data_IF_561239685168
#
_entry.id   IF_561239685168
#
_cell.length_a   1.000
_cell.length_b   1.000
_cell.length_c   1.000
_cell.angle_alpha   90.00
_cell.angle_beta   90.00
_cell.angle_gamma   90.00
#
_symmetry.space_group_name_H-M   'P 1'
#
loop_
_entity.id
_entity.type
_entity.pdbx_description
1 polymer ?
#
# COMPACT_ATOMS: atom_id res chain seq x y z
N UNK A 1 40.19 -11.46 9.91
CA UNK A 1 39.50 -12.86 10.11
C UNK A 1 40.17 -13.31 9.04
N UNK A 2 40.25 -14.59 8.95
CA UNK A 2 40.75 -15.43 7.99
C UNK A 2 39.30 -15.93 7.60
N UNK A 3 39.38 -16.75 6.15
CA UNK A 3 37.67 -16.61 5.36
C UNK A 3 36.80 -18.03 5.81
N UNK A 4 37.66 -19.07 6.77
CA UNK A 4 36.96 -19.68 7.15
C UNK A 4 36.32 -19.48 8.52
N UNK A 5 36.96 -18.50 9.33
CA UNK A 5 36.34 -17.88 10.79
C UNK A 5 35.33 -16.96 10.06
N UNK A 6 35.66 -16.54 9.01
CA UNK A 6 34.39 -15.45 8.29
C UNK A 6 33.08 -16.45 8.08
N UNK A 7 33.56 -17.64 7.45
CA UNK A 7 32.12 -18.45 7.10
C UNK A 7 31.42 -18.85 8.76
N UNK A 8 32.49 -19.22 9.62
CA UNK A 8 31.81 -20.15 10.79
C UNK A 8 31.08 -18.55 11.89
N UNK A 9 31.51 -17.58 11.57
CA UNK A 9 30.59 -16.26 12.18
C UNK A 9 29.38 -16.03 11.18
N UNK A 10 29.03 -16.18 10.22
CA UNK A 10 28.10 -16.07 9.47
C UNK A 10 27.53 -17.20 9.76
N UNK A 11 28.02 -18.42 9.80
CA UNK A 11 26.81 -19.58 10.19
C UNK A 11 26.20 -19.39 11.82
N UNK A 12 26.78 -19.11 12.23
CA UNK A 12 26.57 -18.83 13.97
C UNK A 12 25.39 -17.63 14.12
N UNK A 13 25.39 -16.75 13.14
CA UNK A 13 24.64 -15.26 13.04
C UNK A 13 23.29 -16.27 12.53
N UNK A 14 23.43 -16.75 11.34
CA UNK A 14 22.08 -17.56 10.63
C UNK A 14 21.55 -18.55 11.74
N UNK A 15 21.96 -19.30 12.19
CA UNK A 15 21.76 -20.57 13.90
C UNK A 15 21.22 -19.34 14.63
N UNK A 16 21.85 -18.15 15.27
CA UNK A 16 20.96 -17.49 16.12
C UNK A 16 19.95 -16.87 15.71
N UNK A 17 19.41 -16.48 14.16
CA UNK A 17 18.62 -15.78 13.80
C UNK A 17 17.31 -16.75 14.07
N UNK A 18 17.63 -18.03 13.08
CA UNK A 18 17.02 -19.58 12.99
C UNK A 18 16.20 -19.80 14.69
N UNK A 19 17.46 -19.85 15.40
CA UNK A 19 16.45 -20.13 16.83
C UNK A 19 15.23 -18.70 17.20
N UNK A 20 15.34 -17.28 17.22
CA UNK A 20 14.70 -16.53 17.81
C UNK A 20 13.12 -16.99 16.94
N UNK A 21 13.81 -17.11 15.69
CA UNK A 21 12.14 -17.24 15.04
C UNK A 21 11.28 -18.52 15.36
N UNK A 22 12.16 -19.24 15.56
CA UNK A 22 11.45 -20.76 16.54
C UNK A 22 10.97 -20.37 17.50
N UNK A 23 11.67 -19.76 18.52
CA UNK A 23 11.62 -19.54 19.67
C UNK A 23 10.18 -18.15 20.44
N UNK A 24 9.92 -17.68 18.93
CA UNK A 24 9.54 -16.35 19.02
C UNK A 24 8.53 -16.09 17.53
N UNK A 25 7.21 -16.43 17.62
CA UNK A 25 6.64 -16.42 16.40
C UNK A 25 5.99 -14.81 16.52
N UNK A 26 6.34 -13.94 17.01
CA UNK A 26 5.36 -13.11 17.67
C UNK A 26 6.56 -11.71 17.38
N UNK A 27 7.46 -11.61 16.86
CA UNK A 27 8.61 -10.68 16.31
C UNK A 27 8.08 -9.57 15.49
N UNK A 28 8.05 -8.24 16.70
CA UNK A 28 7.68 -7.31 16.42
C UNK A 28 7.97 -6.58 15.14
N UNK A 29 9.32 -6.47 15.59
CA UNK A 29 10.17 -5.14 14.22
C UNK A 29 11.46 -5.77 14.24
N UNK A 30 11.71 -5.67 12.93
CA UNK A 30 13.01 -5.76 12.73
C UNK A 30 14.13 -4.35 12.04
N UNK A 31 15.70 -4.29 12.78
CA UNK A 31 16.23 -3.08 12.26
C UNK A 31 17.54 -3.46 11.63
N UNK A 32 18.44 -2.83 11.92
CA UNK A 32 20.06 -2.89 11.49
C UNK A 32 20.58 -1.54 12.21
N UNK A 33 21.06 -1.74 12.81
CA UNK A 33 21.24 -0.40 14.36
C UNK A 33 22.73 -0.78 14.20
N UNK A 34 23.40 0.81 14.47
CA UNK A 34 24.63 1.20 14.65
C UNK A 34 25.37 0.79 16.29
N UNK A 35 26.15 0.22 15.82
CA UNK A 35 27.21 -0.45 16.83
C UNK A 35 27.73 0.64 18.37
N UNK A 36 27.20 0.36 19.67
CA UNK A 36 27.33 1.22 20.28
C UNK A 36 28.93 0.97 21.32
N UNK A 37 29.44 -0.24 21.27
CA UNK A 37 30.96 -0.50 21.56
C UNK A 37 31.22 -1.74 21.01
N UNK A 38 32.25 -1.57 20.12
CA UNK A 38 33.04 -2.40 19.18
C UNK A 38 33.78 -3.62 20.14
N UNK A 39 33.74 -3.82 21.24
CA UNK A 39 34.29 -4.41 22.77
C UNK A 39 33.65 -5.62 22.42
N UNK A 40 34.46 -6.52 22.21
CA UNK A 40 34.76 -8.11 22.01
C UNK A 40 33.53 -9.13 22.42
N UNK A 41 33.59 -10.21 21.43
CA UNK A 41 33.36 -11.66 22.01
C UNK A 41 31.24 -11.62 22.28
N UNK A 42 30.55 -10.10 21.80
CA UNK A 42 29.06 -10.31 21.94
C UNK A 42 28.33 -10.97 20.33
N UNK A 43 27.65 -11.15 20.67
CA UNK A 43 26.58 -11.97 18.81
C UNK A 43 26.31 -10.69 18.47
N UNK A 44 26.43 -9.73 17.27
CA UNK A 44 25.74 -8.78 16.41
C UNK A 44 24.20 -9.02 16.53
N UNK A 45 23.21 -10.08 17.34
CA UNK A 45 22.16 -10.61 16.77
C UNK A 45 22.12 -10.04 17.80
N UNK A 46 20.63 -9.12 18.24
CA UNK A 46 20.03 -8.24 19.44
C UNK A 46 18.67 -8.59 19.41
N UNK A 47 18.54 -9.24 20.51
CA UNK A 47 16.57 -9.52 20.74
C UNK A 47 16.21 -9.49 21.92
N UNK A 48 15.73 -8.26 22.04
CA UNK A 48 15.16 -7.81 23.31
C UNK A 48 13.60 -7.25 23.15
N UNK A 49 12.64 -7.94 23.92
CA UNK A 49 10.83 -7.74 23.98
C UNK A 49 10.59 -7.89 22.73
N UNK A 50 10.84 -8.55 21.97
CA UNK A 50 10.38 -9.30 20.59
C UNK A 50 10.83 -8.23 19.72
N UNK A 51 11.73 -7.57 19.81
CA UNK A 51 12.52 -6.70 18.76
C UNK A 51 13.43 -7.40 18.15
N UNK A 52 13.57 -7.82 17.03
CA UNK A 52 15.51 -8.16 16.47
C UNK A 52 16.16 -7.06 16.15
N UNK A 53 17.12 -6.93 15.99
CA UNK A 53 18.55 -6.05 15.48
C UNK A 53 19.49 -7.13 15.15
N UNK A 54 20.10 -6.45 13.86
CA UNK A 54 21.50 -5.92 13.70
C UNK A 54 22.15 -5.20 13.44
N UNK A 55 23.43 -5.41 14.47
CA UNK A 55 24.41 -4.72 14.66
C UNK A 55 25.10 -4.61 13.29
N UNK A 56 24.91 -3.13 12.67
CA UNK A 56 25.81 -2.47 11.33
C UNK A 56 26.77 -3.56 10.81
N UNK A 57 27.89 -3.41 11.73
CA UNK A 57 28.81 -3.96 11.44
C UNK A 57 29.37 -5.34 10.99
N UNK A 58 28.42 -6.13 11.22
CA UNK A 58 28.12 -7.77 10.27
C UNK A 58 27.53 -7.79 9.42
N UNK A 59 26.77 -6.60 8.30
CA UNK A 59 26.13 -6.71 7.55
C UNK A 59 26.51 -6.74 6.22
N UNK A 60 28.44 -6.43 6.07
CA UNK A 60 29.12 -6.55 4.68
C UNK A 60 29.52 -7.67 4.49
N UNK A 61 29.56 -8.57 5.78
CA UNK A 61 30.42 -10.05 5.64
C UNK A 61 29.17 -10.43 5.82
N UNK A 62 27.94 -10.87 6.31
CA UNK A 62 26.80 -11.73 6.11
C UNK A 62 26.02 -11.63 4.62
N UNK A 63 26.20 -10.27 4.40
CA UNK A 63 26.15 -9.90 2.68
C UNK A 63 26.95 -10.77 1.56
N UNK A 64 28.28 -10.59 1.76
CA UNK A 64 28.98 -11.23 0.81
C UNK A 64 29.51 -12.66 1.15
N UNK A 65 28.96 -12.99 2.03
CA UNK A 65 28.68 -14.79 2.48
C UNK A 65 27.37 -15.26 1.68
N UNK A 66 26.39 -14.36 2.28
CA UNK A 66 24.75 -14.67 1.23
C UNK A 66 24.86 -15.03 -0.15
N UNK A 67 25.59 -13.50 -0.20
CA UNK A 67 25.61 -13.64 -2.10
C UNK A 67 26.51 -14.66 -2.86
N UNK A 68 27.72 -15.31 -2.13
CA UNK A 68 28.89 -16.09 -3.04
C UNK A 68 27.88 -17.25 -2.49
N UNK A 69 27.11 -17.62 -1.63
CA UNK A 69 26.65 -18.87 -1.65
C UNK A 69 25.66 -19.18 -2.23
N UNK A 70 24.66 -18.31 -2.52
CA UNK A 70 23.71 -17.85 -3.55
C UNK A 70 23.60 -18.36 -5.22
N UNK A 71 25.22 -17.62 -5.24
CA UNK A 71 25.46 -17.72 -6.62
C UNK A 71 26.20 -19.04 -6.63
N UNK A 72 27.12 -19.75 -5.73
CA UNK A 72 27.11 -21.31 -5.74
C UNK A 72 25.84 -22.02 -5.58
N UNK A 73 25.01 -21.89 -5.58
CA UNK A 73 23.43 -22.46 -5.40
C UNK A 73 22.86 -22.50 -6.86
N UNK A 74 22.86 -20.86 -7.50
CA UNK A 74 22.93 -20.95 -8.96
C UNK A 74 23.10 -21.97 -9.61
N UNK A 75 24.50 -22.09 -9.54
CA UNK A 75 25.78 -22.83 -10.76
C UNK A 75 25.66 -24.58 -10.43
N UNK A 76 25.24 -24.83 -9.49
CA UNK A 76 25.44 -26.32 -8.93
C UNK A 76 24.01 -26.43 -8.19
N UNK A 77 23.05 -26.53 -8.78
CA UNK A 77 21.40 -27.12 -9.30
C UNK A 77 21.30 -28.54 -7.74
N UNK A 78 22.38 -29.27 -8.48
CA UNK A 78 22.05 -30.71 -7.81
C UNK A 78 22.14 -31.37 -6.42
N UNK A 79 23.01 -30.34 -5.48
CA UNK A 79 23.08 -30.78 -4.32
C UNK A 79 22.54 -29.59 -3.33
N UNK A 80 22.09 -28.63 -3.37
CA UNK A 80 21.81 -27.73 -2.60
C UNK A 80 20.55 -28.04 -1.41
N UNK A 81 20.92 -27.49 -0.29
CA UNK A 81 20.31 -27.42 0.81
C UNK A 81 19.52 -25.91 1.04
N UNK A 82 18.08 -26.97 0.44
CA UNK A 82 16.87 -25.47 0.39
C UNK A 82 16.69 -24.84 2.09
N UNK A 83 16.92 -25.43 2.63
CA UNK A 83 17.12 -24.98 3.98
C UNK A 83 18.17 -23.93 4.57
N UNK A 84 19.12 -24.21 3.77
CA UNK A 84 20.20 -22.83 4.09
C UNK A 84 19.86 -21.83 2.93
N UNK A 85 18.87 -22.24 1.73
CA UNK A 85 18.78 -21.10 1.08
C UNK A 85 17.99 -20.08 1.36
N UNK A 86 16.41 -20.83 2.13
CA UNK A 86 15.60 -20.16 2.65
C UNK A 86 16.50 -19.49 3.77
N UNK A 87 17.19 -19.38 4.59
CA UNK A 87 17.86 -18.69 5.66
C UNK A 87 18.28 -17.45 4.70
N UNK A 88 19.61 -17.51 4.20
CA UNK A 88 20.41 -16.88 3.28
C UNK A 88 19.21 -15.61 2.31
N UNK A 89 17.86 -16.41 1.96
CA UNK A 89 17.44 -15.33 1.80
C UNK A 89 16.43 -14.18 2.69
N UNK A 90 16.36 -15.01 3.32
CA UNK A 90 15.71 -13.81 4.65
C UNK A 90 17.15 -12.62 5.26
N UNK A 91 17.89 -13.49 4.91
CA UNK A 91 18.83 -12.26 5.45
C UNK A 91 19.07 -11.33 4.54
N UNK A 92 19.22 -11.92 3.51
CA UNK A 92 19.32 -10.98 2.67
C UNK A 92 18.53 -9.56 1.90
N UNK A 93 16.99 -10.27 2.28
CA UNK A 93 15.87 -9.38 2.06
C UNK A 93 15.43 -8.80 3.54
N UNK A 94 16.05 -9.06 4.58
CA UNK A 94 16.29 -7.98 6.20
C UNK A 94 17.48 -6.99 5.55
N UNK A 95 18.38 -7.30 4.90
CA UNK A 95 19.52 -6.49 4.71
C UNK A 95 18.53 -5.46 3.10
N UNK A 96 18.94 -5.74 1.81
CA UNK A 96 18.09 -5.15 0.86
C UNK A 96 17.07 -5.75 0.59
N UNK A 97 15.78 -5.53 0.36
CA UNK A 97 14.25 -6.09 0.29
C UNK A 97 14.18 -6.02 -1.30
N UNK A 98 14.99 -4.97 -2.18
CA UNK A 98 14.86 -4.45 -3.31
C UNK A 98 15.49 -5.66 -4.22
N UNK A 99 16.07 -6.62 -3.37
CA UNK A 99 16.67 -7.87 -4.77
C UNK A 99 15.89 -8.92 -5.14
N UNK A 100 15.28 -8.51 -6.55
CA UNK A 100 14.25 -9.59 -6.76
C UNK A 100 15.14 -10.99 -6.94
N UNK A 101 16.24 -11.01 -7.00
CA UNK A 101 17.06 -12.42 -7.10
C UNK A 101 16.58 -12.98 -5.90
N UNK A 102 16.51 -12.62 -4.36
CA UNK A 102 16.77 -13.38 -3.54
C UNK A 102 14.61 -13.44 -3.43
N UNK A 103 13.90 -12.70 -3.69
CA UNK A 103 12.53 -13.03 -4.21
C UNK A 103 12.53 -14.65 -4.91
N UNK A 104 12.74 -14.35 -6.06
CA UNK A 104 13.04 -15.31 -6.54
C UNK A 104 13.06 -16.48 -6.24
N UNK A 105 14.04 -16.76 -5.90
CA UNK A 105 15.07 -17.87 -4.63
C UNK A 105 14.22 -18.27 -3.43
N UNK A 106 13.28 -17.64 -3.20
CA UNK A 106 12.41 -17.65 -2.32
C UNK A 106 11.25 -18.30 -2.59
N UNK A 107 10.64 -18.13 -3.46
CA UNK A 107 9.69 -18.85 -4.34
C UNK A 107 9.66 -20.04 -4.57
N UNK A 108 11.18 -20.55 -4.67
CA UNK A 108 11.50 -21.86 -5.29
C UNK A 108 11.98 -22.67 -3.92
N UNK A 109 12.07 -21.83 -2.95
CA UNK A 109 12.37 -22.81 -1.45
C UNK A 109 11.08 -22.44 -0.70
N UNK A 110 10.21 -21.65 -0.97
CA UNK A 110 8.71 -21.71 0.15
C UNK A 110 8.03 -22.86 -0.34
N UNK A 111 7.84 -23.97 0.39
CA UNK A 111 6.82 -25.01 0.23
C UNK A 111 5.67 -24.40 -0.02
N UNK A 112 5.40 -25.39 -0.95
CA UNK A 112 3.47 -25.02 -1.35
C UNK A 112 2.44 -25.64 -0.17
N UNK A 113 3.12 -25.38 1.09
CA UNK A 113 1.91 -25.40 1.97
C UNK A 113 1.45 -24.44 2.91
N UNK A 114 0.11 -24.41 3.85
CA UNK A 114 -0.05 -23.11 4.18
C UNK A 114 0.76 -22.64 5.22
N UNK A 115 1.61 -22.86 6.10
CA UNK A 115 2.12 -22.30 7.22
C UNK A 115 3.53 -22.03 6.70
N UNK A 116 3.99 -22.44 6.02
CA UNK A 116 5.26 -21.22 5.03
C UNK A 116 4.91 -20.53 4.58
N UNK A 117 3.63 -20.20 4.00
CA UNK A 117 3.35 -19.18 3.15
C UNK A 117 2.41 -18.09 3.93
N UNK A 118 2.45 -18.53 5.45
CA UNK A 118 1.92 -17.71 6.63
C UNK A 118 3.36 -17.27 7.15
N UNK A 119 4.04 -17.69 7.55
CA UNK A 119 5.43 -17.57 8.10
C UNK A 119 6.07 -16.17 7.15
N UNK A 120 6.11 -16.89 6.15
CA UNK A 120 6.40 -15.72 4.78
C UNK A 120 6.03 -14.54 4.97
N UNK A 121 4.54 -14.55 5.31
CA UNK A 121 3.43 -12.93 5.30
C UNK A 121 3.68 -12.33 6.70
N UNK A 122 4.52 -12.92 7.80
CA UNK A 122 4.69 -12.45 8.48
C UNK A 122 6.53 -12.21 8.25
N UNK A 123 7.22 -12.73 7.72
CA UNK A 123 8.47 -12.34 7.44
C UNK A 123 8.56 -10.58 6.15
N UNK A 124 7.62 -10.71 5.67
CA UNK A 124 7.71 -9.55 4.77
C UNK A 124 6.98 -8.27 5.26
N UNK A 125 6.21 -8.67 6.48
CA UNK A 125 5.43 -7.56 7.41
C UNK A 125 6.81 -7.17 8.26
N UNK A 126 7.64 -7.57 9.00
CA UNK A 126 8.49 -7.23 9.20
C UNK A 126 9.50 -6.08 8.54
N UNK A 127 10.04 -7.15 7.20
CA UNK A 127 10.58 -5.92 6.21
C UNK A 127 9.74 -4.36 5.97
N UNK A 128 8.29 -4.53 5.56
CA UNK A 128 7.71 -3.30 5.62
C UNK A 128 8.14 -2.42 6.11
N UNK A 129 7.83 -2.83 7.90
CA UNK A 129 7.95 -1.71 8.76
C UNK A 129 9.35 -0.96 8.89
N UNK A 130 10.44 -1.68 8.11
CA UNK A 130 11.64 -0.64 8.13
C UNK A 130 11.76 -0.37 6.56
N UNK A 131 11.38 -0.69 5.61
CA UNK A 131 11.24 -0.70 4.48
C UNK A 131 9.41 -0.43 3.96
N UNK A 132 8.99 0.64 4.01
CA UNK A 132 7.53 0.03 3.41
C UNK A 132 6.84 0.79 1.65
N UNK A 133 8.20 1.14 1.66
CA UNK A 133 7.69 1.39 0.09
C UNK A 133 9.07 0.02 -1.04
N UNK A 134 8.43 -1.01 -1.02
CA UNK A 134 8.98 -1.44 -1.78
C UNK A 134 7.69 -2.75 -2.65
N UNK A 135 8.13 -2.16 -4.16
CA UNK A 135 7.85 -2.77 -4.83
C UNK A 135 7.59 -4.45 -4.69
N UNK A 136 8.87 -4.68 -4.91
CA UNK A 136 9.22 -6.44 -5.26
C UNK A 136 8.85 -7.17 -3.93
N UNK A 137 8.47 -6.52 -2.38
CA UNK A 137 8.30 -6.99 -1.48
C UNK A 137 6.50 -7.15 -1.93
N UNK A 138 5.62 -6.20 -2.16
CA UNK A 138 3.98 -6.42 -2.38
C UNK A 138 3.76 -7.13 -3.59
N UNK A 139 4.56 -7.44 -4.59
CA UNK A 139 4.47 -8.35 -5.49
C UNK A 139 4.72 -10.01 -5.00
N UNK A 140 5.77 -9.97 -4.13
CA UNK A 140 5.98 -11.52 -3.35
C UNK A 140 4.55 -11.33 -2.65
N UNK A 141 3.57 -10.57 -1.92
CA UNK A 141 2.97 -11.17 -0.96
C UNK A 141 1.71 -11.10 -1.78
N UNK A 142 1.48 -10.66 -3.20
CA UNK A 142 0.13 -11.28 -3.99
C UNK A 142 0.74 -12.51 -4.50
N UNK A 143 1.78 -12.92 -4.81
CA UNK A 143 2.02 -14.33 -5.16
C UNK A 143 1.98 -15.43 -4.25
N UNK A 144 2.14 -15.16 -3.06
CA UNK A 144 1.80 -15.12 -1.45
C UNK A 144 0.54 -15.82 -1.35
N UNK A 145 -0.41 -14.85 -1.46
CA UNK A 145 -1.54 -14.81 -1.20
C UNK A 145 -2.49 -15.75 -2.41
N UNK A 146 -1.96 -15.54 -3.82
CA UNK A 146 -2.73 -16.33 -4.76
C UNK A 146 -2.11 -17.75 -4.87
N UNK A 147 -1.01 -18.02 -3.83
CA UNK A 147 -0.88 -19.55 -4.04
C UNK A 147 -2.06 -20.01 -2.76
N UNK A 148 -1.75 -18.94 -1.57
CA UNK A 148 -2.68 -20.01 -0.51
C UNK A 148 -4.16 -20.30 -1.12
N UNK A 149 -4.71 -18.94 -1.73
CA UNK A 149 -5.92 -19.36 -2.44
C UNK A 149 -6.35 -20.57 -3.19
N UNK A 150 -4.88 -20.92 -4.17
CA UNK A 150 -4.78 -21.96 -4.77
C UNK A 150 -5.11 -23.47 -4.15
N UNK A 151 -4.19 -23.39 -2.64
CA UNK A 151 -4.35 -24.28 -2.16
C UNK A 151 -5.35 -24.61 -1.14
N UNK A 152 -5.68 -23.50 -0.51
CA UNK A 152 -7.19 -23.44 0.44
C UNK A 152 -8.48 -23.73 -0.72
N UNK A 153 -8.85 -23.03 -1.85
CA UNK A 153 -9.73 -22.43 -2.64
C UNK A 153 -9.97 -21.35 -2.20
N UNK A 154 -9.95 -21.11 -1.15
CA UNK A 154 -10.44 -19.40 0.11
C UNK A 154 -9.60 -18.97 0.67
N UNK A 155 -10.01 -17.96 0.87
CA UNK A 155 -9.01 -17.30 1.60
C UNK A 155 -9.98 -16.82 3.40
N UNK A 156 -9.56 -17.04 4.11
CA UNK A 156 -10.32 -16.50 5.40
C UNK A 156 -10.14 -14.60 5.53
N UNK A 157 -11.41 -14.21 6.20
CA UNK A 157 -11.31 -12.71 6.39
C UNK A 157 -10.45 -12.74 7.13
N UNK A 158 -10.08 -13.00 8.12
CA UNK A 158 -9.51 -12.55 9.21
C UNK A 158 -7.81 -12.05 8.43
N UNK A 159 -7.40 -13.13 7.33
CA UNK A 159 -6.24 -12.74 6.69
C UNK A 159 -6.04 -11.57 5.50
N UNK A 160 -7.58 -10.99 5.14
CA UNK A 160 -7.54 -10.41 4.72
C UNK A 160 -7.96 -8.89 5.31
N UNK A 161 -8.60 -8.84 6.40
CA UNK A 161 -8.68 -7.63 7.88
C UNK A 161 -6.83 -7.39 7.39
N UNK A 162 -6.32 -8.00 8.13
CA UNK A 162 -4.63 -8.40 8.48
C UNK A 162 -4.06 -8.02 7.19
N UNK A 163 -3.98 -8.12 6.17
CA UNK A 163 -3.42 -7.40 4.82
C UNK A 163 -4.11 -5.86 4.88
N UNK A 164 -5.20 -5.47 4.54
CA UNK A 164 -5.53 -4.33 4.82
C UNK A 164 -4.63 -3.83 5.80
N UNK A 165 -4.51 -4.00 7.34
CA UNK A 165 -3.78 -3.33 8.50
C UNK A 165 -2.34 -3.28 7.58
N UNK A 166 -1.38 -4.29 7.22
CA UNK A 166 -0.18 -4.00 6.82
C UNK A 166 -0.25 -3.01 5.58
N UNK A 167 -1.12 -2.73 4.76
CA UNK A 167 -1.36 -1.62 4.23
C UNK A 167 -1.71 -0.36 4.38
N UNK A 168 -2.13 -0.45 5.39
CA UNK A 168 -2.12 1.56 6.21
C UNK A 168 -0.84 1.27 6.74
N UNK A 169 -0.19 0.14 7.59
CA UNK A 169 0.86 0.40 8.11
C UNK A 169 2.28 1.00 7.72
N UNK A 170 2.11 0.00 6.22
CA UNK A 170 3.15 1.14 5.31
C UNK A 170 2.94 2.06 4.50
N UNK A 171 1.63 2.69 4.31
CA UNK A 171 1.02 4.04 4.15
C UNK A 171 1.28 5.05 5.57
N UNK A 172 1.41 4.48 6.72
CA UNK A 172 1.69 5.68 7.71
C UNK A 172 3.44 5.87 7.78
N UNK A 173 4.05 5.02 7.08
CA UNK A 173 5.24 5.15 7.53
C UNK A 173 5.92 5.83 6.42
N UNK A 174 5.48 5.89 5.19
CA UNK A 174 5.65 6.69 3.69
C UNK A 174 4.82 7.66 2.98
N UNK A 175 4.87 8.48 2.88
CA UNK A 175 4.29 9.64 2.53
C UNK A 175 3.74 9.28 1.16
N UNK A 176 2.47 9.34 0.47
CA UNK A 176 2.32 8.80 -0.80
C UNK A 176 2.62 7.65 -1.07
N UNK A 177 2.41 6.26 -0.55
CA UNK A 177 2.96 5.38 -0.44
C UNK A 177 2.48 4.29 -1.77
N UNK A 178 2.21 4.55 -3.01
CA UNK A 178 1.80 4.41 -4.12
C UNK A 178 1.34 2.67 -4.04
N UNK A 179 2.33 2.01 -3.84
CA UNK A 179 2.60 0.34 -3.44
C UNK A 179 1.77 0.16 -2.74
N UNK A 180 1.36 0.38 -1.06
CA UNK A 180 0.76 -0.11 -0.12
C UNK A 180 -0.91 0.27 -0.82
N UNK A 181 -1.22 1.37 -1.45
CA UNK A 181 -2.34 1.46 -1.61
C UNK A 181 -2.73 1.17 -3.03
N UNK A 182 -2.02 0.77 -3.70
CA UNK A 182 -2.12 -0.15 -5.16
C UNK A 182 -2.06 -1.31 -4.66
N UNK A 183 -1.67 -2.57 -3.55
CA UNK A 183 -1.53 -3.19 -3.11
C UNK A 183 -3.31 -3.83 -2.35
N UNK A 184 -3.44 -2.73 -2.18
CA UNK A 184 -5.11 -2.37 -1.10
C UNK A 184 -5.77 -2.81 -2.26
N UNK A 185 -5.65 -1.67 -2.89
CA UNK A 185 -6.79 -2.06 -4.27
C UNK A 185 -6.55 -3.50 -4.70
N UNK A 186 -5.52 -4.15 -4.93
CA UNK A 186 -5.17 -5.32 -5.55
C UNK A 186 -6.06 -6.12 -4.42
N UNK A 187 -5.56 -5.97 -3.07
CA UNK A 187 -6.54 -7.27 -2.27
C UNK A 187 -8.22 -7.04 -2.48
N UNK A 188 -8.75 -5.55 -2.33
CA UNK A 188 -10.28 -5.60 -2.75
C UNK A 188 -10.61 -6.45 -3.96
N UNK A 189 -10.07 -6.33 -5.03
CA UNK A 189 -9.74 -7.04 -6.24
C UNK A 189 -10.04 -8.06 -6.44
N UNK A 190 -9.09 -9.00 -5.89
CA UNK A 190 -8.56 -10.51 -5.48
C UNK A 190 -9.59 -11.02 -4.70
N UNK A 191 -9.92 -10.44 -3.52
CA UNK A 191 -11.17 -10.68 -2.80
C UNK A 191 -12.13 -11.33 -3.59
N UNK A 192 -12.66 -9.54 -4.19
CA UNK A 192 -13.97 -9.20 -4.76
C UNK A 192 -14.48 -10.50 -5.92
N UNK A 193 -13.15 -10.86 -6.59
CA UNK A 193 -13.25 -11.81 -7.70
C UNK A 193 -13.53 -13.41 -7.24
N UNK A 194 -12.78 -13.71 -5.80
CA UNK A 194 -12.88 -14.80 -5.64
C UNK A 194 -13.72 -15.34 -4.40
N UNK A 195 -15.14 -14.07 -3.79
CA UNK A 195 -15.30 -14.79 -3.14
C UNK A 195 -17.31 -14.41 -3.39
N UNK A 196 -17.77 -15.27 -2.53
CA UNK A 196 -19.55 -15.19 -3.21
C UNK A 196 -19.88 -14.02 -1.85
N UNK A 197 -19.12 -13.81 -1.29
CA UNK A 197 -19.56 -12.98 0.36
C UNK A 197 -20.35 -11.46 -0.43
N UNK A 198 -21.36 -10.79 -1.27
CA UNK A 198 -21.15 -9.81 -1.39
C UNK A 198 -21.84 -8.85 -0.15
N UNK A 199 -22.42 -9.21 0.55
CA UNK A 199 -22.52 -8.45 1.85
C UNK A 199 -21.25 -8.48 2.51
N UNK A 200 -20.24 -9.12 2.79
CA UNK A 200 -19.16 -8.84 3.87
C UNK A 200 -18.41 -7.77 2.71
N UNK A 201 -18.55 -8.04 1.25
CA UNK A 201 -17.73 -7.10 0.29
C UNK A 201 -18.15 -5.49 0.35
N UNK A 202 -19.56 -5.31 0.44
CA UNK A 202 -19.98 -3.65 0.42
C UNK A 202 -19.63 -3.13 1.64
N UNK A 203 -19.63 -3.96 2.87
CA UNK A 203 -19.30 -3.63 4.12
C UNK A 203 -18.07 -3.56 4.59
N UNK A 204 -17.10 -4.04 3.62
CA UNK A 204 -15.38 -3.47 3.43
C UNK A 204 -15.53 -2.53 2.76
N UNK A 205 -15.58 -2.23 1.83
CA UNK A 205 -15.98 -0.97 0.48
C UNK A 205 -16.49 0.21 1.49
N UNK A 206 -17.49 -0.04 2.40
CA UNK A 206 -17.76 1.42 3.14
C UNK A 206 -16.92 1.92 4.56
N UNK A 207 -16.59 0.59 5.21
CA UNK A 207 -15.81 0.62 6.26
C UNK A 207 -13.98 1.46 5.70
N UNK A 208 -13.68 0.44 4.44
CA UNK A 208 -12.58 1.56 4.00
C UNK A 208 -12.80 3.19 3.24
N UNK A 209 -13.96 3.46 3.32
CA UNK A 209 -14.56 5.06 3.12
C UNK A 209 -13.79 5.43 4.23
N UNK A 210 -14.07 4.93 5.16
CA UNK A 210 -14.33 5.76 6.82
C UNK A 210 -12.96 6.03 7.15
N UNK A 211 -12.39 4.56 7.09
CA UNK A 211 -11.32 4.70 6.96
C UNK A 211 -10.14 5.51 6.19
N UNK A 212 -10.29 5.67 5.34
CA UNK A 212 -9.86 6.62 4.35
C UNK A 212 -10.15 8.14 4.46
N UNK A 213 -11.41 8.19 4.87
CA UNK A 213 -11.85 9.43 5.11
C UNK A 213 -10.82 10.08 6.76
N UNK A 214 -10.59 9.55 7.73
CA UNK A 214 -9.84 9.71 8.71
C UNK A 214 -8.51 10.02 8.29
N UNK A 215 -8.09 8.92 7.06
CA UNK A 215 -6.97 9.15 6.95
C UNK A 215 -6.56 10.47 5.97
N UNK A 216 -7.42 11.02 5.29
CA UNK A 216 -6.99 12.56 4.55
C UNK A 216 -7.06 13.57 5.26
N UNK A 217 -7.54 13.65 6.01
CA UNK A 217 -8.14 14.61 7.13
C UNK A 217 -6.40 14.68 7.96
N UNK A 218 -5.79 14.16 7.74
CA UNK A 218 -4.24 14.30 8.42
C UNK A 218 -3.46 14.12 7.49
N UNK A 219 -4.15 13.48 5.68
CA UNK A 219 -2.86 13.03 4.83
C UNK A 219 -3.18 14.16 3.62
N UNK A 220 -3.74 15.32 3.90
CA UNK A 220 -4.78 15.92 2.45
C UNK A 220 -3.91 16.11 1.08
N UNK A 221 -2.47 16.08 1.36
CA UNK A 221 -1.87 16.03 -0.10
C UNK A 221 -1.45 14.18 -0.46
N UNK A 222 -1.67 13.26 -0.09
CA UNK A 222 -1.78 11.71 -0.45
C UNK A 222 -2.76 11.10 -1.33
N UNK A 223 -2.35 11.60 -3.00
CA UNK A 223 -2.67 11.47 -4.02
C UNK A 223 -3.28 9.66 -4.04
N UNK A 224 -2.00 8.88 -3.17
CA UNK A 224 -2.17 7.47 -3.94
C UNK A 224 -3.84 7.36 -2.46
N UNK A 225 -4.11 7.63 -1.96
CA UNK A 225 -5.10 7.38 -0.93
C UNK A 225 -6.63 7.65 -1.61
N UNK A 226 -6.41 9.16 -2.27
CA UNK A 226 -7.11 9.67 -3.25
C UNK A 226 -7.75 8.72 -4.82
N UNK A 227 -6.68 7.73 -5.01
CA UNK A 227 -6.88 7.14 -6.10
C UNK A 227 -7.49 6.16 -5.43
N UNK A 228 -7.40 5.42 -4.50
CA UNK A 228 -7.40 4.32 -4.27
C UNK A 228 -9.60 4.37 -3.65
N UNK A 229 -9.51 5.82 -3.18
CA UNK A 229 -10.91 6.07 -2.78
C UNK A 229 -11.61 6.22 -4.37
N UNK A 230 -10.69 6.59 -5.13
CA UNK A 230 -11.66 6.71 -6.62
C UNK A 230 -11.91 5.08 -7.21
N UNK A 231 -11.09 4.18 -7.11
CA UNK A 231 -11.14 2.86 -6.87
C UNK A 231 -12.47 2.36 -6.34
N UNK A 232 -12.67 2.28 -5.18
CA UNK A 232 -13.95 2.06 -4.02
C UNK A 232 -14.79 2.37 -4.81
N UNK A 233 -15.25 3.88 -4.98
CA UNK A 233 -16.17 4.33 -5.46
C UNK A 233 -16.76 3.76 -7.00
N UNK A 234 -15.83 3.41 -7.75
CA UNK A 234 -16.01 2.99 -9.34
C UNK A 234 -16.19 1.67 -8.90
N UNK A 235 -15.97 1.00 -7.96
CA UNK A 235 -16.26 -0.50 -7.37
C UNK A 235 -17.71 -0.29 -6.87
N UNK A 236 -18.27 0.38 -6.02
CA UNK A 236 -19.59 0.86 -5.43
C UNK A 236 -20.26 1.36 -6.67
N UNK A 237 -20.31 1.50 -7.75
CA UNK A 237 -20.92 2.17 -8.76
C UNK A 237 -20.70 0.70 -10.05
N UNK A 238 -20.57 0.12 -9.66
CA UNK A 238 -20.36 -1.01 -10.76
C UNK A 238 -19.54 -0.78 -11.99
N UNK A 239 -19.02 -0.02 -12.19
CA UNK A 239 -17.56 0.57 -13.05
C UNK A 239 -16.33 0.66 -12.89
N UNK A 240 -15.47 -0.58 -11.52
CA UNK A 240 -14.63 -0.96 -11.36
C UNK A 240 -14.33 -2.49 -12.19
N UNK A 241 -13.29 -2.93 -12.01
CA UNK A 241 -12.88 -3.98 -12.40
C UNK A 241 -14.03 -5.41 -12.41
N UNK A 242 -14.94 -5.36 -11.58
CA UNK A 242 -15.57 -6.37 -11.03
C UNK A 242 -17.06 -5.70 -11.10
N UNK A 243 -18.23 -6.34 -12.22
CA UNK A 243 -19.55 -5.97 -12.34
C UNK A 243 -20.28 -6.05 -10.96
N UNK A 244 -20.19 -7.15 -10.12
CA UNK A 244 -21.21 -7.88 -9.55
C UNK A 244 -21.86 -7.32 -8.31
N UNK A 245 -21.03 -6.21 -7.92
CA UNK A 245 -21.07 -5.77 -6.36
C UNK A 245 -22.15 -4.41 -6.03
N UNK A 246 -23.23 -3.78 -7.45
CA UNK A 246 -24.01 -2.70 -7.24
C UNK A 246 -25.37 -3.67 -7.01
N UNK A 247 -25.51 -4.50 -6.59
CA UNK A 247 -27.36 -5.48 -6.24
C UNK A 247 -27.14 -5.38 -4.91
N UNK A 248 -26.62 -4.83 -4.06
CA UNK A 248 -27.13 -5.20 -2.33
C UNK A 248 -26.93 -3.69 -1.79
N UNK A 249 -26.23 -2.79 -1.98
CA UNK A 249 -26.10 -0.84 -1.78
C UNK A 249 -27.38 -0.59 -3.01
N UNK A 250 -28.35 -0.15 -2.72
CA UNK A 250 -29.40 0.23 -3.13
C UNK A 250 -28.64 1.89 -3.88
N UNK A 251 -29.52 2.15 -5.23
CA UNK A 251 -29.17 3.09 -6.06
C UNK A 251 -29.06 4.86 -4.98
N UNK A 252 -30.02 4.69 -4.66
CA UNK A 252 -30.10 5.90 -3.63
C UNK A 252 -29.18 6.13 -2.56
N UNK A 253 -28.59 5.04 -1.60
CA UNK A 253 -27.47 4.89 -0.97
C UNK A 253 -26.30 5.23 -1.48
N UNK A 254 -25.70 4.67 -2.86
CA UNK A 254 -24.77 5.16 -3.78
C UNK A 254 -24.62 6.71 -3.52
N UNK A 255 -25.67 7.38 -3.98
CA UNK A 255 -25.71 8.79 -4.56
C UNK A 255 -25.32 9.21 -2.86
N UNK A 256 -26.27 9.12 -2.15
CA UNK A 256 -25.54 9.47 -1.01
C UNK A 256 -24.65 9.23 -0.31
N UNK A 257 -23.79 8.33 -0.68
CA UNK A 257 -22.66 8.27 0.01
C UNK A 257 -22.09 9.51 -1.00
N UNK A 258 -21.89 9.04 -2.17
CA UNK A 258 -20.75 10.27 -3.36
C UNK A 258 -21.10 11.72 -2.84
N UNK A 259 -22.34 11.82 -2.18
CA UNK A 259 -22.61 13.37 -2.07
C UNK A 259 -22.28 13.95 -0.92
N UNK A 260 -21.88 12.93 0.18
CA UNK A 260 -21.18 12.97 1.40
C UNK A 260 -19.94 13.29 0.91
N UNK A 261 -19.18 12.59 -0.01
CA UNK A 261 -17.82 12.68 -0.01
C UNK A 261 -17.70 14.22 -0.68
N UNK A 262 -18.70 14.76 -1.39
CA UNK A 262 -18.27 16.20 -1.91
C UNK A 262 -18.37 17.21 -0.56
N UNK A 263 -19.53 16.96 0.24
CA UNK A 263 -19.42 17.55 1.63
C UNK A 263 -17.86 17.83 2.43
N UNK A 264 -17.86 16.12 2.26
CA UNK A 264 -15.85 16.12 3.25
C UNK A 264 -15.17 16.73 2.02
N UNK A 265 -14.87 16.59 0.85
CA UNK A 265 -13.99 17.52 0.06
C UNK A 265 -14.05 19.32 0.93
N UNK A 266 -15.43 19.88 0.59
CA UNK A 266 -15.32 20.79 1.23
C UNK A 266 -15.03 21.40 2.72
N UNK A 267 -15.14 20.73 3.55
CA UNK A 267 -14.92 20.91 4.57
C UNK A 267 -13.40 21.24 4.67
N UNK A 268 -12.56 20.42 4.17
CA UNK A 268 -10.99 20.17 3.49
C UNK A 268 -10.10 21.28 3.10
N UNK A 269 -11.71 21.80 1.78
CA UNK A 269 -11.40 23.19 1.05
C UNK A 269 -11.14 24.53 1.98
N UNK A 270 -11.74 24.36 2.84
CA UNK A 270 -11.49 25.33 3.61
C UNK A 270 -10.34 25.60 5.05
N UNK A 271 -10.20 24.27 4.92
CA UNK A 271 -8.54 24.46 5.81
C UNK A 271 -7.38 24.26 4.87
N UNK A 272 -7.72 23.28 3.53
CA UNK A 272 -6.56 23.60 2.36
C UNK A 272 -7.17 23.98 1.09
N UNK A 273 -7.10 25.12 1.15
CA UNK A 273 -7.72 25.70 -0.01
C UNK A 273 -6.44 25.86 -1.52
N UNK A 274 -5.58 25.24 -0.98
CA UNK A 274 -4.37 25.49 -2.13
C UNK A 274 -3.92 24.05 -2.69
N UNK A 275 -4.80 22.90 -1.97
CA UNK A 275 -4.33 21.75 -2.16
C UNK A 275 -4.71 20.86 -3.76
N UNK A 276 -3.62 20.81 -4.01
CA UNK A 276 -3.94 20.19 -5.69
C UNK A 276 -4.59 18.52 -5.90
N UNK A 277 -4.69 18.16 -5.14
CA UNK A 277 -5.03 16.53 -5.03
C UNK A 277 -6.68 16.71 -4.49
N UNK A 278 -6.98 17.60 -3.48
CA UNK A 278 -8.64 17.68 -3.46
C UNK A 278 -9.57 18.35 -4.78
N UNK A 279 -8.35 19.11 -5.66
CA UNK A 279 -8.89 19.47 -7.15
C UNK A 279 -8.99 18.26 -7.70
N UNK A 280 -7.75 17.90 -7.85
CA UNK A 280 -7.38 16.41 -8.50
C UNK A 280 -8.75 15.37 -8.30
N UNK A 281 -9.18 15.13 -6.84
CA UNK A 281 -10.00 14.28 -6.93
C UNK A 281 -11.40 14.11 -6.72
N UNK A 282 -11.83 15.58 -6.66
CA UNK A 282 -13.03 16.43 -6.75
C UNK A 282 -13.35 15.93 -8.66
N UNK A 283 -12.25 16.35 -9.46
CA UNK A 283 -12.53 16.03 -10.82
C UNK A 283 -13.08 14.79 -11.24
N UNK A 284 -12.17 13.86 -11.07
CA UNK A 284 -12.10 12.41 -10.90
C UNK A 284 -13.70 12.00 -10.69
N UNK A 285 -14.24 12.51 -9.86
CA UNK A 285 -15.87 12.32 -9.07
C UNK A 285 -16.54 12.64 -10.02
N UNK A 286 -16.69 13.94 -10.47
CA UNK A 286 -17.53 14.64 -11.09
C UNK A 286 -17.25 13.88 -12.04
N UNK A 287 -16.26 13.75 -13.24
CA UNK A 287 -16.17 13.01 -14.72
C UNK A 287 -16.83 11.96 -14.51
N UNK A 288 -16.63 10.78 -13.64
CA UNK A 288 -17.23 9.84 -13.30
C UNK A 288 -18.93 9.62 -12.96
N UNK A 289 -18.91 10.41 -12.22
CA UNK A 289 -20.77 10.90 -12.14
C UNK A 289 -21.44 10.74 -13.72
N UNK A 290 -20.74 10.86 -14.70
CA UNK A 290 -21.48 11.31 -16.03
C UNK A 290 -21.84 10.00 -16.19
N UNK A 291 -21.05 8.95 -15.63
CA UNK A 291 -21.25 7.19 -16.11
C UNK A 291 -22.31 6.79 -15.24
N UNK A 292 -21.75 6.75 -13.65
CA UNK A 292 -22.15 6.34 -12.90
C UNK A 292 -23.65 6.76 -12.42
N UNK A 293 -24.47 7.97 -12.46
CA UNK A 293 -25.47 8.40 -12.06
C UNK A 293 -26.09 9.55 -13.23
N UNK A 294 -26.32 9.58 -13.81
CA UNK A 294 -26.45 10.72 -15.25
C UNK A 294 -28.01 11.54 -14.77
N UNK A 295 -28.80 10.97 -14.64
CA UNK A 295 -29.80 11.84 -13.73
C UNK A 295 -29.88 12.20 -12.47
N UNK A 296 -28.20 12.36 -12.02
CA UNK A 296 -28.50 13.50 -11.08
C UNK A 296 -26.75 14.62 -11.81
N UNK A 297 -26.46 15.01 -12.89
CA UNK A 297 -26.09 15.58 -12.40
C UNK A 297 -26.29 16.90 -12.58
N UNK A 298 -27.29 17.03 -13.02
CA UNK A 298 -27.63 18.58 -12.78
C UNK A 298 -27.52 18.74 -11.07
N UNK A 299 -28.18 18.02 -10.25
CA UNK A 299 -27.54 18.62 -8.95
C UNK A 299 -26.56 18.45 -8.43
N UNK A 300 -25.49 17.52 -9.41
CA UNK A 300 -24.19 17.70 -8.56
C UNK A 300 -23.60 18.85 -9.61
N UNK A 301 -24.01 19.32 -10.60
CA UNK A 301 -23.52 20.94 -11.32
C UNK A 301 -24.37 22.00 -10.26
N UNK A 302 -25.32 21.81 -9.74
CA UNK A 302 -25.81 23.31 -8.67
C UNK A 302 -24.77 23.29 -7.11
N UNK A 303 -24.31 21.76 -6.69
CA UNK A 303 -23.55 21.92 -5.87
C UNK A 303 -22.15 22.36 -6.14
N UNK A 304 -21.74 22.62 -7.52
CA UNK A 304 -20.36 22.53 -7.87
C UNK A 304 -20.16 24.17 -7.73
N UNK A 305 -21.68 24.49 -8.61
CA UNK A 305 -21.63 26.09 -8.51
C UNK A 305 -21.63 26.90 -7.11
N UNK A 306 -22.35 26.45 -6.34
CA UNK A 306 -22.59 27.10 -4.94
C UNK A 306 -20.89 26.53 -3.73
N UNK A 307 -20.38 25.46 -4.65
CA UNK A 307 -18.81 25.41 -3.89
C UNK A 307 -18.14 26.47 -4.87
N UNK A 308 -17.94 26.75 -5.75
CA UNK A 308 -17.34 27.70 -6.58
C UNK A 308 -17.34 29.09 -6.05
N UNK A 309 -18.86 29.50 -6.06
CA UNK A 309 -19.04 30.92 -5.27
C UNK A 309 -18.39 31.19 -4.09
N UNK A 310 -18.41 29.98 -3.00
CA UNK A 310 -18.14 29.86 -1.52
C UNK A 310 -16.71 29.59 -0.92
N UNK A 311 -16.15 28.94 -1.78
CA UNK A 311 -14.83 28.78 -1.89
C UNK A 311 -13.54 28.96 -2.99
N UNK A 312 -14.15 29.71 -4.59
CA UNK A 312 -13.18 29.81 -5.13
C UNK A 312 -13.49 31.72 -5.12
N UNK A 313 -12.12 32.52 -5.34
CA UNK A 313 -12.34 33.68 -5.64
C UNK A 313 -12.79 34.31 -6.13
N UNK A 314 -13.86 34.87 -6.22
CA UNK A 314 -14.38 36.01 -7.33
C UNK A 314 -13.85 36.72 -8.77
N UNK A 315 -13.05 36.96 -8.27
CA UNK A 315 -11.74 37.84 -9.11
C UNK A 315 -11.09 36.74 -10.06
N UNK A 316 -11.13 35.64 -10.23
CA UNK A 316 -11.23 34.53 -11.15
C UNK A 316 -12.02 34.63 -12.17
N UNK A 317 -13.51 35.25 -11.76
CA UNK A 317 -14.55 34.93 -12.78
C UNK A 317 -14.36 36.15 -13.88
N UNK A 318 -13.72 37.60 -13.74
CA UNK A 318 -13.78 38.56 -14.54
C UNK A 318 -13.21 38.37 -15.71
N UNK A 319 -12.08 37.81 -15.94
CA UNK A 319 -10.86 37.68 -17.11
C UNK A 319 -9.96 36.76 -16.97
N UNK A 320 -10.18 35.87 -18.22
CA UNK A 320 -8.98 34.99 -17.95
C UNK A 320 -7.20 35.49 -18.07
N UNK A 321 -7.47 36.76 -18.53
CA UNK A 321 -6.24 37.39 -18.93
C UNK A 321 -5.38 38.43 -17.69
N UNK A 322 -6.32 38.44 -16.77
CA UNK A 322 -6.08 38.73 -15.04
C UNK A 322 -4.85 37.99 -14.08
N UNK A 323 -3.20 38.65 -14.69
CA UNK A 323 -2.33 37.67 -13.81
C UNK A 323 -2.16 36.47 -13.33
N UNK A 324 -2.09 35.05 -13.11
CA UNK A 324 -1.91 34.31 -12.20
C UNK A 324 -0.80 34.61 -11.56
N UNK A 325 -1.38 35.00 -10.11
CA UNK A 325 -0.43 35.82 -9.55
C UNK A 325 0.27 34.95 -8.06
N UNK A 326 -0.41 33.66 -8.10
CA UNK A 326 -0.20 32.45 -6.83
C UNK A 326 -0.66 30.98 -7.89
N UNK A 327 0.47 29.89 -7.42
CA UNK A 327 -0.01 28.57 -7.94
C UNK A 327 -1.67 28.48 -7.53
N UNK A 328 -1.92 28.49 -6.60
CA UNK A 328 -3.38 28.68 -6.39
C UNK A 328 -4.42 29.08 -7.29
N UNK A 329 -4.32 30.40 -7.81
CA UNK A 329 -4.62 30.98 -8.94
C UNK A 329 -4.94 29.64 -10.37
N UNK A 330 -3.78 29.41 -10.37
CA UNK A 330 -3.21 28.47 -11.12
C UNK A 330 -4.08 26.79 -11.35
N UNK A 331 -4.06 26.29 -10.27
CA UNK A 331 -4.35 25.25 -10.18
C UNK A 331 -6.42 25.25 -9.81
N UNK A 332 -6.94 26.54 -9.66
CA UNK A 332 -8.10 26.77 -10.21
C UNK A 332 -8.84 27.37 -11.02
N UNK A 333 -7.88 27.82 -12.44
CA UNK A 333 -8.45 28.03 -13.29
C UNK A 333 -8.19 26.45 -14.19
N UNK A 334 -7.23 25.79 -13.80
CA UNK A 334 -7.01 24.50 -14.55
C UNK A 334 -8.39 23.70 -14.11
N UNK A 335 -8.65 23.94 -12.93
CA UNK A 335 -9.99 22.77 -12.51
C UNK A 335 -11.09 23.47 -13.30
N UNK A 336 -11.57 25.38 -13.16
CA UNK A 336 -12.52 25.43 -14.05
C UNK A 336 -12.65 25.19 -15.76
N UNK A 337 -11.34 25.05 -16.23
CA UNK A 337 -11.49 25.10 -18.31
C UNK A 337 -11.37 23.16 -17.70
N UNK A 338 -11.25 22.77 -17.22
CA UNK A 338 -11.79 21.02 -17.29
C UNK A 338 -13.16 20.97 -17.16
N UNK A 339 -13.76 21.70 -16.33
CA UNK A 339 -15.28 21.71 -15.77
C UNK A 339 -15.94 22.57 -17.54
N UNK A 340 -15.59 23.22 -17.83
CA UNK A 340 -16.06 23.78 -19.36
C UNK A 340 -15.72 22.75 -20.53
N UNK A 341 -14.43 22.54 -20.65
CA UNK A 341 -14.20 21.60 -21.49
C UNK A 341 -14.73 20.29 -21.42
N UNK A 342 -14.73 20.09 -20.50
CA UNK A 342 -15.12 17.93 -20.06
C UNK A 342 -16.53 17.54 -19.35
N UNK A 343 -16.99 18.48 -18.61
CA UNK A 343 -18.42 18.83 -18.24
C UNK A 343 -19.33 19.96 -19.36
N UNK A 344 -19.17 20.64 -19.89
CA UNK A 344 -20.07 21.96 -20.24
C UNK A 344 -20.38 22.84 -19.33
N UNK A 345 -19.64 22.43 -18.47
CA UNK A 345 -20.21 23.60 -16.89
C UNK A 345 -19.73 24.53 -17.34
N UNK A 346 -20.57 26.03 -17.31
CA UNK A 346 -20.12 27.24 -16.96
C UNK A 346 -20.58 27.63 -15.74
N UNK A 347 -19.86 28.29 -15.25
CA UNK A 347 -19.81 29.11 -14.00
C UNK A 347 -20.27 30.68 -14.28
N UNK A 348 -19.94 31.46 -15.32
CA UNK A 348 -20.59 32.61 -15.66
C UNK A 348 -22.05 32.34 -15.68
N UNK A 349 -22.39 33.61 -15.06
CA UNK A 349 -23.73 33.86 -14.94
C UNK A 349 -23.88 35.58 -15.27
#
# INVERSE_FOLDING_TARGET
MEDDEKVSFCERILSDLDNIFKRDANILEFDIIESVDSICNKSPVIYVDHNLALEKWCIPHLYDYANKKIVAFKNNSQRSDLYMIHQLTRIMLFINPDLTTAWNLRRVVVNNNVQTHLDDLKLTELVLLRKPKCASLFNYREWLLNSLFQINKTISFQLVDHELVVTLNAASRYARNYYAWSHRAWIFTFYLTNTNNSQYINKKIIEDLQITESWIESHVSDYSCFQHRQFLFGTLFGYGMIPSISAIVSEQSKIEILLNEFKFLNSLFRLYPEQESLFLHRRALLHSARRWCPDKLELLRQSEIEFYKKHICPSLIESPVQRIKSWSDEIQQRYLAYLKRNLNWTFDN
#
